data_IF_664078514278
#
_entry.id   IF_664078514278
#
_cell.length_a   1.000
_cell.length_b   1.000
_cell.length_c   1.000
_cell.angle_alpha   90.00
_cell.angle_beta   90.00
_cell.angle_gamma   90.00
#
_symmetry.space_group_name_H-M   'P 1'
#
loop_
_entity.id
_entity.type
_entity.pdbx_description
1 polymer ?
#
# COMPACT_ATOMS: atom_id res chain seq x y z
N UNK A 1 -14.53 -0.23 -1.48
CA UNK A 1 -13.28 -0.53 -1.94
C UNK A 1 -12.57 0.33 -3.00
N UNK A 2 -12.63 1.81 -2.97
CA UNK A 2 -12.66 2.57 -3.99
C UNK A 2 -12.29 4.23 -2.70
N UNK A 3 -10.84 4.73 -3.35
CA UNK A 3 -10.40 5.50 -2.01
C UNK A 3 -11.33 6.93 -2.32
N UNK A 4 -11.43 7.53 -1.32
CA UNK A 4 -11.94 9.22 -2.05
C UNK A 4 -11.24 9.88 -3.05
N UNK A 5 -11.72 10.40 -3.65
CA UNK A 5 -10.93 11.26 -5.05
C UNK A 5 -11.50 12.66 -4.41
N UNK A 6 -10.56 13.67 -4.46
CA UNK A 6 -10.19 14.76 -4.17
C UNK A 6 -11.02 16.03 -5.39
N UNK A 7 -12.15 15.77 -5.72
CA UNK A 7 -13.01 17.14 -6.57
C UNK A 7 -12.32 18.66 -6.46
N UNK A 8 -12.03 18.91 -5.07
CA UNK A 8 -11.63 20.41 -5.07
C UNK A 8 -10.14 20.34 -4.11
N UNK A 9 -9.47 21.18 -4.53
CA UNK A 9 -7.88 21.43 -4.11
C UNK A 9 -7.55 22.04 -5.16
N UNK A 10 -5.75 22.07 -4.48
CA UNK A 10 -4.79 22.37 -5.29
C UNK A 10 -3.58 21.86 -5.53
N UNK A 11 -3.10 21.50 -6.74
CA UNK A 11 -1.89 20.77 -7.04
C UNK A 11 -0.62 21.56 -6.73
N UNK A 12 -0.82 22.58 -6.07
CA UNK A 12 0.52 23.46 -5.49
C UNK A 12 0.58 22.32 -4.07
N UNK A 13 2.21 21.85 -4.36
CA UNK A 13 2.48 21.10 -2.83
C UNK A 13 2.43 22.26 -2.04
N UNK A 14 2.95 23.36 -2.68
CA UNK A 14 3.95 24.90 -1.32
C UNK A 14 2.47 25.07 -0.77
N UNK A 15 1.40 24.85 -0.31
CA UNK A 15 0.70 25.62 0.38
C UNK A 15 0.37 24.73 1.06
N UNK A 16 1.12 23.52 1.53
CA UNK A 16 0.98 22.43 2.81
C UNK A 16 2.20 22.86 3.72
N UNK A 17 1.84 23.62 4.75
CA UNK A 17 2.53 24.42 5.72
C UNK A 17 3.80 23.32 6.28
N UNK A 18 4.57 23.67 6.86
CA UNK A 18 5.63 22.53 7.43
C UNK A 18 5.23 22.23 8.64
N UNK A 19 5.50 21.64 9.39
CA UNK A 19 4.58 20.94 10.95
C UNK A 19 4.40 19.44 10.96
N UNK A 20 3.53 19.00 11.83
CA UNK A 20 3.30 17.83 12.44
C UNK A 20 1.79 17.94 12.06
N UNK A 21 1.59 16.57 11.77
CA UNK A 21 0.63 16.23 11.49
C UNK A 21 0.05 14.74 11.60
N UNK A 22 -1.36 14.16 12.01
CA UNK A 22 -1.61 13.12 12.01
C UNK A 22 -2.61 12.56 10.79
N UNK A 23 -2.02 11.99 10.22
CA UNK A 23 -2.84 11.01 9.04
C UNK A 23 -3.94 10.17 9.40
N UNK A 24 -5.18 10.18 9.08
CA UNK A 24 -6.42 9.31 9.76
C UNK A 24 -6.83 8.53 9.17
N UNK A 25 -7.00 8.80 8.11
CA UNK A 25 -7.98 8.07 6.74
C UNK A 25 -7.01 7.86 5.45
N UNK A 26 -5.52 7.30 5.44
CA UNK A 26 -4.74 7.52 4.06
C UNK A 26 -5.60 5.80 3.61
N UNK A 27 -5.78 5.96 2.63
CA UNK A 27 -6.22 5.11 2.07
C UNK A 27 -5.38 4.98 0.35
N UNK A 28 -4.85 3.17 0.22
CA UNK A 28 -4.79 2.92 -1.39
C UNK A 28 -5.63 1.87 -1.97
N UNK A 29 -5.49 2.61 -3.21
CA UNK A 29 -6.15 1.36 -3.60
C UNK A 29 -5.58 0.95 -5.39
N UNK A 30 -5.01 -0.13 -5.41
CA UNK A 30 -4.23 -0.32 -6.75
C UNK A 30 -5.23 -0.34 -7.53
N UNK A 31 -4.75 -0.02 -9.10
CA UNK A 31 -5.53 0.32 -10.17
C UNK A 31 -4.80 -1.09 -11.08
N UNK A 32 -3.91 -1.84 -10.75
CA UNK A 32 -3.38 -2.53 -11.41
C UNK A 32 -2.04 -3.10 -10.52
N UNK A 33 -1.80 -5.28 -10.88
CA UNK A 33 -0.82 -6.12 -10.04
C UNK A 33 -0.22 -6.54 -11.18
N UNK A 34 1.26 -6.20 -11.19
CA UNK A 34 2.01 -6.90 -11.96
C UNK A 34 2.59 -7.81 -11.06
N UNK A 35 3.03 -8.93 -11.70
CA UNK A 35 3.83 -10.53 -10.97
C UNK A 35 5.29 -10.15 -12.16
N UNK A 36 6.27 -10.34 -11.44
CA UNK A 36 7.98 -10.28 -11.95
C UNK A 36 7.75 -11.50 -12.45
N UNK A 37 8.13 -12.27 -13.98
CA UNK A 37 8.26 -13.43 -14.29
C UNK A 37 9.46 -13.45 -15.37
N UNK A 38 10.31 -14.48 -14.46
CA UNK A 38 12.61 -13.75 -15.44
C UNK A 38 12.60 -12.34 -15.00
N UNK A 39 12.77 -11.44 -15.86
CA UNK A 39 13.12 -10.15 -16.04
C UNK A 39 12.08 -8.90 -16.41
N UNK A 40 10.68 -9.73 -16.68
CA UNK A 40 9.48 -8.95 -17.03
C UNK A 40 8.86 -8.95 -16.60
N UNK A 41 8.05 -7.90 -16.13
CA UNK A 41 6.55 -7.61 -15.09
C UNK A 41 5.25 -7.81 -16.31
N UNK A 42 4.74 -8.70 -16.10
CA UNK A 42 3.57 -9.92 -16.87
C UNK A 42 1.95 -8.87 -16.08
N UNK A 43 1.17 -8.22 -16.68
CA UNK A 43 -0.10 -8.16 -16.17
C UNK A 43 -1.31 -9.09 -16.03
N UNK A 44 -1.76 -8.87 -14.63
CA UNK A 44 -2.39 -9.85 -14.62
C UNK A 44 -4.11 -10.21 -13.95
N UNK A 45 -5.05 -10.85 -13.72
CA UNK A 45 -6.43 -10.76 -13.84
C UNK A 45 -6.44 -11.10 -12.45
N UNK A 46 -6.84 -9.87 -11.38
CA UNK A 46 -7.12 -10.33 -10.45
C UNK A 46 -8.39 -11.22 -9.80
N UNK A 47 -7.89 -12.09 -9.12
CA UNK A 47 -9.03 -13.10 -8.53
C UNK A 47 -10.35 -13.36 -7.75
N UNK A 48 -9.53 -12.06 -6.61
CA UNK A 48 -10.21 -12.03 -5.37
C UNK A 48 -11.37 -11.10 -5.38
N UNK A 49 -11.54 -10.27 -6.33
CA UNK A 49 -13.05 -9.53 -6.59
C UNK A 49 -12.31 -8.28 -5.64
N UNK A 50 -13.11 -7.10 -4.85
CA UNK A 50 -12.93 -5.74 -4.22
C UNK A 50 -12.33 -6.13 -3.09
N UNK A 51 -11.26 -6.90 -2.59
CA UNK A 51 -10.94 -7.04 -1.19
C UNK A 51 -9.30 -6.55 -1.33
N UNK A 52 -9.08 -5.56 -2.19
CA UNK A 52 -7.87 -5.19 -1.67
C UNK A 52 -7.50 -3.93 -1.81
N UNK A 53 -8.19 -3.43 -1.45
CA UNK A 53 -7.75 -1.34 -0.98
C UNK A 53 -7.38 -1.84 0.49
N UNK A 54 -6.32 -0.62 0.64
CA UNK A 54 -6.03 -0.10 1.89
C UNK A 54 -6.59 0.76 2.28
N UNK A 55 -7.36 0.63 3.71
CA UNK A 55 -8.23 1.69 4.08
C UNK A 55 -7.64 2.02 5.88
N UNK A 56 -8.36 3.45 6.24
CA UNK A 56 -8.30 4.21 7.44
C UNK A 56 -6.83 3.76 7.77
N UNK A 57 -5.74 3.99 7.17
CA UNK A 57 -4.09 3.55 7.82
C UNK A 57 -4.48 5.05 8.27
N UNK A 58 -3.57 5.45 9.47
CA UNK A 58 -2.83 5.70 10.24
C UNK A 58 -1.43 6.28 10.41
N UNK A 59 -0.81 7.39 10.59
CA UNK A 59 0.61 7.61 11.11
C UNK A 59 0.61 8.96 11.43
N UNK A 60 2.02 9.14 11.67
CA UNK A 60 2.70 10.39 12.27
C UNK A 60 3.48 10.79 10.86
N UNK A 61 3.13 12.11 10.20
CA UNK A 61 3.40 12.96 9.30
C UNK A 61 4.16 14.49 9.58
N UNK A 62 5.68 14.03 9.14
CA UNK A 62 6.28 15.62 9.41
C UNK A 62 6.56 16.21 8.12
N UNK A 63 6.21 17.60 8.10
CA UNK A 63 6.83 18.15 6.83
C UNK A 63 7.57 19.55 7.40
N UNK A 64 8.77 19.74 6.76
CA UNK A 64 9.78 20.35 7.38
C UNK A 64 9.88 21.27 5.99
N UNK A 65 10.70 22.90 6.46
CA UNK A 65 10.75 23.29 5.43
C UNK A 65 11.55 23.17 4.15
N UNK A 66 11.34 23.90 2.81
CA UNK A 66 11.16 23.31 1.64
C UNK A 66 10.48 21.69 1.11
N UNK A 67 9.48 21.35 1.93
CA UNK A 67 8.60 20.12 1.77
C UNK A 67 9.04 19.13 1.82
N UNK A 68 10.07 18.76 2.54
CA UNK A 68 10.78 17.78 2.76
C UNK A 68 9.27 16.73 3.71
N UNK A 69 8.69 15.48 3.58
CA UNK A 69 8.01 14.95 3.84
C UNK A 69 9.05 13.75 5.26
N UNK A 70 8.22 13.23 6.15
CA UNK A 70 8.44 11.59 6.92
C UNK A 70 7.25 11.63 6.79
N UNK A 71 6.59 10.25 6.37
CA UNK A 71 5.28 9.63 7.17
C UNK A 71 5.36 7.76 7.63
N UNK A 72 5.48 8.19 8.77
CA UNK A 72 5.22 6.77 9.62
C UNK A 72 3.87 6.02 9.68
N UNK A 73 3.74 5.26 9.28
CA UNK A 73 1.96 4.44 9.39
C UNK A 73 2.39 3.56 10.99
N UNK A 74 1.50 3.79 11.31
CA UNK A 74 1.28 3.25 13.01
C UNK A 74 0.27 2.23 13.58
N UNK A 75 -1.48 2.13 12.60
CA UNK A 75 -2.52 1.58 12.34
C UNK A 75 -3.21 1.40 11.15
N UNK A 76 -4.60 0.73 11.02
CA UNK A 76 -5.30 0.40 10.13
C UNK A 76 -5.61 -1.01 9.55
N UNK A 77 -5.84 -0.47 7.99
CA UNK A 77 -5.73 -1.80 7.42
C UNK A 77 -5.25 -1.54 6.62
N UNK A 78 -3.97 -1.96 6.51
CA UNK A 78 -3.25 -1.92 6.08
C UNK A 78 -2.01 -3.09 5.38
N UNK A 79 -2.93 -3.64 5.30
CA UNK A 79 -2.65 -5.33 4.34
C UNK A 79 -3.60 -6.15 4.03
N UNK A 80 -3.88 -6.64 3.01
CA UNK A 80 -4.66 -6.86 2.00
C UNK A 80 -4.53 -8.09 1.28
N UNK A 81 -5.09 -9.62 1.69
CA UNK A 81 -4.49 -11.06 1.07
C UNK A 81 -5.30 -10.49 -0.49
N UNK A 82 -4.00 -10.91 -1.42
CA UNK A 82 -4.76 -10.90 -2.34
C UNK A 82 -4.23 -12.03 -3.40
N UNK A 83 -4.77 -12.53 -4.32
CA UNK A 83 -4.25 -13.50 -5.52
C UNK A 83 -5.11 -12.83 -6.89
N UNK A 84 -4.20 -13.11 -7.82
CA UNK A 84 -3.96 -12.65 -9.45
C UNK A 84 -3.36 -13.83 -9.75
N UNK A 85 -4.09 -14.02 -11.21
CA UNK A 85 -4.04 -14.57 -12.12
C UNK A 85 -3.52 -14.70 -13.38
N UNK A 86 -1.88 -15.26 -13.57
CA UNK A 86 -1.26 -15.13 -14.48
C UNK A 86 -1.68 -15.28 -16.30
N UNK A 87 -1.32 -14.92 -16.94
CA UNK A 87 -1.28 -15.93 -18.79
C UNK A 87 -0.89 -17.27 -18.57
N UNK A 88 -2.13 -18.49 -18.88
CA UNK A 88 -1.99 -20.04 -18.87
C UNK A 88 -2.97 -20.31 -17.81
N UNK A 89 -3.12 -19.49 -16.27
CA UNK A 89 -3.90 -19.87 -15.10
C UNK A 89 -2.73 -19.77 -14.07
N UNK A 90 -2.18 -19.80 -13.90
CA UNK A 90 -1.06 -19.81 -12.88
C UNK A 90 -1.87 -18.88 -11.76
N UNK A 91 -1.54 -19.05 -10.33
CA UNK A 91 -2.40 -18.05 -9.54
C UNK A 91 -1.44 -17.74 -8.27
N UNK A 92 -0.73 -16.61 -8.76
CA UNK A 92 0.13 -16.14 -7.39
C UNK A 92 -0.89 -15.36 -6.53
N UNK A 93 -0.28 -15.92 -5.27
CA UNK A 93 -1.40 -15.27 -4.12
C UNK A 93 -0.07 -14.73 -2.94
N UNK A 94 -0.65 -13.10 -2.75
CA UNK A 94 0.45 -12.58 -1.94
C UNK A 94 -0.33 -11.43 -1.08
N UNK A 95 0.44 -10.74 -0.06
CA UNK A 95 0.09 -9.97 0.86
C UNK A 95 0.01 -8.74 0.49
N UNK A 96 -0.81 -7.92 -0.22
CA UNK A 96 -0.42 -6.33 -0.34
C UNK A 96 -0.27 -5.53 1.00
N UNK A 97 0.51 -4.79 0.47
CA UNK A 97 0.77 -4.33 2.69
C UNK A 97 1.24 -3.23 2.61
N UNK A 98 1.32 -2.35 3.81
CA UNK A 98 2.36 -0.99 3.72
C UNK A 98 2.54 -1.33 5.70
N UNK A 99 2.37 -2.26 6.25
CA UNK A 99 2.74 -2.22 7.50
C UNK A 99 4.19 -1.91 7.80
N UNK A 100 4.24 -1.10 8.86
CA UNK A 100 5.27 -0.67 9.43
C UNK A 100 5.69 0.73 8.41
N UNK A 101 5.42 1.12 7.61
CA UNK A 101 5.70 1.52 6.61
C UNK A 101 6.76 3.32 7.19
N UNK A 102 7.63 3.06 7.14
CA UNK A 102 8.61 4.38 6.99
C UNK A 102 8.93 5.28 5.87
N UNK A 103 8.09 6.40 5.49
CA UNK A 103 8.76 6.80 4.23
C UNK A 103 8.88 8.32 4.25
N UNK A 104 10.30 8.63 3.21
CA UNK A 104 11.06 9.62 3.56
C UNK A 104 10.73 10.29 2.34
N UNK A 105 11.01 11.90 1.87
CA UNK A 105 11.71 12.41 0.69
C UNK A 105 11.09 14.02 0.92
N UNK A 106 10.35 14.16 -0.48
CA UNK A 106 9.86 15.66 -0.98
C UNK A 106 8.05 15.16 -1.24
N UNK A 107 7.26 16.23 -0.86
CA UNK A 107 5.84 16.06 -1.34
C UNK A 107 5.60 15.58 -2.35
N UNK A 108 6.51 15.85 -3.35
CA UNK A 108 6.52 15.49 -4.73
C UNK A 108 7.03 13.98 -4.98
N UNK A 109 7.42 13.62 -4.86
CA UNK A 109 8.23 12.24 -4.47
C UNK A 109 8.97 11.38 -3.16
N UNK A 110 8.00 10.41 -2.42
CA UNK A 110 8.72 9.97 -1.19
C UNK A 110 9.15 7.98 -1.39
N UNK A 111 10.05 7.73 -0.68
CA UNK A 111 9.95 6.23 -0.95
C UNK A 111 10.29 5.94 0.68
N UNK A 112 9.69 4.96 0.84
CA UNK A 112 10.10 3.86 2.18
C UNK A 112 9.86 2.87 2.00
N UNK A 113 10.32 1.73 3.61
CA UNK A 113 10.60 0.10 3.66
C UNK A 113 9.28 0.29 4.55
N UNK A 114 8.62 -1.20 3.94
CA UNK A 114 7.60 -1.83 4.96
C UNK A 114 8.01 -3.11 4.71
N UNK A 115 7.27 -3.59 5.97
CA UNK A 115 7.41 -5.09 5.88
C UNK A 115 6.16 -6.16 5.69
N UNK A 116 6.43 -7.16 5.05
CA UNK A 116 5.80 -7.98 4.12
C UNK A 116 5.79 -9.10 4.70
N UNK A 117 4.87 -9.31 6.17
CA UNK A 117 4.71 -10.81 6.81
C UNK A 117 4.40 -11.97 6.09
N UNK A 118 4.71 -13.27 6.47
CA UNK A 118 3.95 -14.44 6.01
C UNK A 118 2.51 -14.33 5.37
N UNK A 119 2.27 -14.33 3.97
CA UNK A 119 1.03 -15.06 4.13
C UNK A 119 0.07 -16.07 4.50
N UNK A 120 0.54 -16.35 5.19
CA UNK A 120 -0.04 -17.55 5.69
C UNK A 120 0.60 -17.38 7.59
N UNK A 121 -0.51 -17.31 8.24
CA UNK A 121 0.29 -17.16 9.73
C UNK A 121 0.79 -18.26 10.30
N UNK A 122 1.07 -18.27 11.38
CA UNK A 122 2.07 -19.23 12.37
C UNK A 122 1.43 -20.38 11.97
N UNK A 123 -0.24 -20.19 12.93
CA UNK A 123 -0.94 -21.46 13.13
C UNK A 123 -1.80 -22.21 11.54
N UNK A 124 -1.32 -21.63 10.75
CA UNK A 124 -2.01 -22.02 9.36
C UNK A 124 -1.88 -23.49 9.05
N UNK A 125 -2.60 -24.55 9.01
CA UNK A 125 -2.14 -25.79 8.63
C UNK A 125 -2.62 -26.24 7.02
N UNK A 126 -1.70 -26.79 7.19
CA UNK A 126 -1.57 -27.38 5.38
C UNK A 126 -2.36 -28.80 5.08
N UNK A 127 -3.23 -28.74 4.03
CA UNK A 127 -4.29 -29.97 4.06
C UNK A 127 -3.45 -31.43 4.31
N UNK A 128 -2.13 -31.75 4.79
CA UNK A 128 -2.01 -32.55 5.79
C UNK A 128 -1.75 -32.12 7.30
N UNK A 129 -2.27 -31.24 7.54
CA UNK A 129 -2.26 -30.94 9.35
C UNK A 129 -0.78 -30.92 9.65
N UNK A 130 0.20 -30.10 9.06
CA UNK A 130 1.01 -29.41 9.47
C UNK A 130 1.03 -28.10 9.77
#
# INVERSE_FOLDING_TARGET
NTCAVLETGTSNLTEVKPGNYKMTSFCVEPSSFTVKEEDEFIATKLVTRLTYTLADISGDVKISDGGKINFQEQDGIDFAPVTVQLPGGERVAFLFTLKQLDAKGTLDSFQGTFNVPSYRGSSFLDPKGR
#
